data_IF_413910697778
#
_entry.id   IF_413910697778
#
_cell.length_a   1.000
_cell.length_b   1.000
_cell.length_c   1.000
_cell.angle_alpha   90.00
_cell.angle_beta   90.00
_cell.angle_gamma   90.00
#
_symmetry.space_group_name_H-M   'P 1'
#
loop_
_entity.id
_entity.type
_entity.pdbx_description
1 polymer ?
#
# COMPACT_ATOMS: atom_id res chain seq x y z
N UNK A 1 1.94 -6.32 27.93
CA UNK A 1 2.09 -6.67 26.26
C UNK A 1 2.04 -5.59 25.74
N UNK A 2 3.37 -5.54 24.70
CA UNK A 2 3.24 -4.63 23.94
C UNK A 2 1.90 -4.90 23.08
N UNK A 3 1.03 -3.95 22.77
CA UNK A 3 -0.05 -3.72 21.90
C UNK A 3 0.72 -3.67 20.14
N UNK A 4 0.02 -4.33 19.55
CA UNK A 4 0.66 -4.40 18.17
C UNK A 4 -0.22 -3.61 17.49
N UNK A 5 0.89 -2.63 16.47
CA UNK A 5 0.35 -1.07 16.29
C UNK A 5 0.46 -1.57 14.23
N UNK A 6 -1.03 -1.33 13.96
CA UNK A 6 -1.15 -1.50 12.56
C UNK A 6 -0.27 -0.08 11.88
N UNK A 7 0.18 -0.45 10.67
CA UNK A 7 0.87 0.44 10.34
C UNK A 7 -0.05 1.42 9.85
N UNK A 8 -0.03 3.16 9.74
CA UNK A 8 -1.03 3.89 9.09
C UNK A 8 -0.49 4.75 7.94
N UNK A 9 -0.72 4.63 6.93
CA UNK A 9 -0.14 5.67 5.87
C UNK A 9 -1.48 7.37 5.84
N UNK A 10 -0.30 7.62 5.98
CA UNK A 10 -0.70 9.08 6.20
C UNK A 10 -0.72 10.16 5.59
N UNK A 11 -2.19 10.49 4.61
CA UNK A 11 -1.97 11.09 3.75
C UNK A 11 -3.70 12.83 3.87
N UNK A 12 -3.21 14.05 3.78
CA UNK A 12 -3.89 15.02 3.64
C UNK A 12 -4.47 14.98 5.71
N UNK A 13 -3.69 14.76 6.21
CA UNK A 13 -4.35 15.01 7.69
C UNK A 13 -5.32 13.41 8.11
N UNK A 14 -5.46 12.42 6.95
CA UNK A 14 -6.24 11.55 7.45
C UNK A 14 -4.41 10.11 7.91
N UNK A 15 -5.31 9.13 8.67
CA UNK A 15 -4.61 7.96 9.22
C UNK A 15 -5.36 6.65 8.26
N UNK A 16 -4.98 6.33 7.52
CA UNK A 16 -5.49 4.92 6.92
C UNK A 16 -4.52 3.72 7.43
N UNK A 17 -5.63 2.90 7.94
CA UNK A 17 -4.33 1.74 8.84
C UNK A 17 -4.35 0.55 7.21
N UNK A 18 -3.08 0.33 7.04
CA UNK A 18 -2.79 -0.52 6.22
C UNK A 18 -1.38 -1.53 6.31
N UNK A 19 -1.37 -2.49 6.29
CA UNK A 19 -0.41 -3.54 6.75
C UNK A 19 -0.22 -4.27 5.84
N UNK A 20 0.99 -4.67 5.11
CA UNK A 20 1.71 -5.73 4.12
C UNK A 20 1.72 -6.79 4.64
N UNK A 21 1.77 -7.47 6.03
CA UNK A 21 1.63 -8.48 6.15
C UNK A 21 0.66 -9.19 6.92
N UNK A 22 -1.12 -8.27 7.01
CA UNK A 22 -2.07 -8.57 7.20
C UNK A 22 -3.08 -9.35 5.66
N UNK A 23 -3.34 -10.58 6.12
CA UNK A 23 -3.92 -11.47 4.26
C UNK A 23 -5.34 -10.79 3.95
N UNK A 24 -6.13 -9.90 5.20
CA UNK A 24 -6.89 -9.34 4.84
C UNK A 24 -6.78 -8.10 3.70
N UNK A 25 -6.12 -7.33 4.19
CA UNK A 25 -5.46 -6.14 3.65
C UNK A 25 -4.53 -6.17 2.32
N UNK A 26 -3.97 -7.42 2.11
CA UNK A 26 -3.44 -8.02 1.02
C UNK A 26 -4.29 -8.34 0.27
N UNK A 27 -5.58 -8.77 0.48
CA UNK A 27 -6.70 -9.46 -0.66
C UNK A 27 -7.21 -8.30 -1.19
N UNK A 28 -7.73 -7.37 -0.46
CA UNK A 28 -8.31 -6.36 -1.04
C UNK A 28 -7.49 -5.13 -1.98
N UNK A 29 -6.30 -5.32 -1.50
CA UNK A 29 -4.80 -4.48 -1.92
C UNK A 29 -4.53 -5.30 -3.43
N UNK A 30 -4.39 -6.34 -3.59
CA UNK A 30 -4.53 -7.39 -4.88
C UNK A 30 -5.69 -6.86 -5.61
N UNK A 31 -6.47 -6.99 -5.16
CA UNK A 31 -7.99 -6.49 -5.73
C UNK A 31 -7.98 -5.41 -6.99
N UNK A 32 -7.45 -4.63 -5.76
CA UNK A 32 -7.84 -2.83 -6.43
C UNK A 32 -6.64 -2.79 -7.18
N UNK A 33 -5.21 -3.32 -7.38
CA UNK A 33 -4.42 -3.35 -8.34
C UNK A 33 -5.05 -3.91 -9.48
N UNK A 34 -5.36 -5.16 -9.33
CA UNK A 34 -5.71 -5.71 -9.98
C UNK A 34 -6.60 -5.49 -11.29
N UNK A 35 -8.27 -4.53 -10.86
CA UNK A 35 -9.18 -3.77 -11.54
C UNK A 35 -8.15 -2.80 -11.65
N UNK A 36 -7.21 -1.67 -11.45
CA UNK A 36 -6.73 -0.82 -11.56
C UNK A 36 -6.25 -1.05 -13.16
N UNK A 37 -5.23 -2.25 -12.92
CA UNK A 37 -4.87 -2.90 -14.02
C UNK A 37 -5.83 -2.99 -15.30
N UNK A 38 -7.00 -3.53 -15.13
CA UNK A 38 -7.97 -4.02 -16.27
C UNK A 38 -8.86 -2.18 -16.44
N UNK A 39 -8.93 -1.50 -15.76
CA UNK A 39 -9.82 -0.45 -16.02
C UNK A 39 -8.12 1.01 -16.34
N UNK A 40 -6.85 0.87 -16.75
CA UNK A 40 -6.22 1.08 -17.08
C UNK A 40 -6.19 0.76 -18.71
N UNK A 41 -7.19 0.02 -19.33
CA UNK A 41 -6.89 -0.40 -20.87
C UNK A 41 -8.17 0.60 -21.39
N UNK A 42 -8.98 0.96 -20.19
CA UNK A 42 -10.25 1.71 -21.10
C UNK A 42 -10.13 3.37 -20.44
N UNK A 43 -9.18 3.55 -19.95
CA UNK A 43 -8.47 5.29 -20.53
C UNK A 43 -9.42 6.31 -21.59
N UNK A 44 -10.29 7.01 -21.57
CA UNK A 44 -10.84 7.38 -22.60
C UNK A 44 -9.33 8.21 -23.13
N UNK A 45 -9.49 7.75 -24.92
CA UNK A 45 -8.53 8.43 -25.86
C UNK A 45 -9.35 8.98 -26.42
N UNK A 46 -10.37 8.73 -26.59
CA UNK A 46 -11.21 10.21 -27.53
C UNK A 46 -11.73 11.27 -26.28
N UNK A 47 -12.53 12.16 -27.36
CA UNK A 47 -13.21 13.51 -26.40
C UNK A 47 -11.69 14.55 -25.95
N UNK A 48 -12.08 15.09 -24.64
CA UNK A 48 -11.75 16.50 -24.56
C UNK A 48 -10.21 15.97 -23.15
N UNK A 49 -8.95 16.62 -23.54
CA UNK A 49 -8.02 16.30 -22.50
C UNK A 49 -9.02 16.27 -20.82
N UNK A 50 -10.16 17.28 -20.57
CA UNK A 50 -10.48 16.97 -19.21
C UNK A 50 -11.12 15.89 -19.03
N UNK A 51 -11.84 14.72 -20.12
CA UNK A 51 -12.19 13.73 -19.92
C UNK A 51 -11.14 12.68 -19.75
N UNK A 52 -9.74 12.83 -20.72
CA UNK A 52 -8.67 11.64 -20.44
C UNK A 52 -8.40 11.98 -18.92
N UNK A 53 -8.04 13.28 -18.73
CA UNK A 53 -7.96 13.68 -17.26
C UNK A 53 -9.32 12.72 -15.81
N UNK A 54 -10.45 13.22 -16.03
CA UNK A 54 -10.73 12.46 -15.15
C UNK A 54 -10.94 10.89 -15.37
N UNK A 55 -11.01 10.48 -16.95
CA UNK A 55 -10.51 8.90 -16.45
C UNK A 55 -9.70 8.40 -16.00
N UNK A 56 -8.37 9.14 -15.98
CA UNK A 56 -7.68 8.86 -15.23
C UNK A 56 -7.44 8.79 -13.74
N UNK A 57 -7.64 10.26 -13.28
CA UNK A 57 -8.37 9.90 -11.69
C UNK A 57 -9.48 9.40 -11.16
N UNK A 58 -10.32 8.75 -11.92
CA UNK A 58 -11.64 7.67 -11.76
C UNK A 58 -10.85 6.04 -11.26
N UNK A 59 -9.53 6.24 -11.88
CA UNK A 59 -8.81 4.69 -11.57
C UNK A 59 -8.30 4.53 -10.16
N UNK A 60 -8.00 5.63 -9.60
CA UNK A 60 -7.06 5.58 -8.09
C UNK A 60 -8.15 6.20 -7.26
N UNK A 61 -9.70 6.99 -7.73
CA UNK A 61 -10.57 6.62 -6.90
C UNK A 61 -11.19 5.23 -6.58
N UNK A 62 -11.02 4.81 -7.71
CA UNK A 62 -11.90 3.30 -7.19
C UNK A 62 -10.57 2.12 -6.66
N UNK A 63 -9.37 2.69 -6.86
CA UNK A 63 -8.26 1.86 -5.97
C UNK A 63 -8.34 1.85 -4.65
N UNK A 64 -8.40 3.23 -4.45
CA UNK A 64 -8.38 3.85 -3.07
C UNK A 64 -9.66 3.55 -2.00
N UNK A 65 -10.95 3.83 -2.91
CA UNK A 65 -12.22 3.35 -2.29
C UNK A 65 -12.25 1.68 -1.35
N UNK A 66 -11.89 1.18 -2.80
CA UNK A 66 -11.65 -0.62 -2.68
C UNK A 66 -10.23 -0.47 -1.71
N UNK A 67 -9.24 0.19 -1.45
CA UNK A 67 -8.46 -0.49 -0.38
C UNK A 67 -8.74 0.10 0.68
N UNK A 68 -9.86 0.91 1.18
CA UNK A 68 -9.94 1.93 2.12
C UNK A 68 -11.20 1.99 2.77
N UNK A 69 -12.39 1.44 1.66
CA UNK A 69 -13.55 1.87 1.74
C UNK A 69 -14.07 3.06 0.97
N UNK A 70 -15.70 3.16 0.64
CA UNK A 70 -15.96 4.03 -0.28
C UNK A 70 -15.90 5.37 0.65
N UNK A 71 -15.38 6.11 -0.47
CA UNK A 71 -15.19 7.87 -0.22
C UNK A 71 -14.40 7.82 0.53
N UNK A 72 -13.19 7.20 0.58
CA UNK A 72 -12.14 7.58 1.09
C UNK A 72 -11.24 8.06 -0.18
N UNK A 73 -11.32 7.99 -1.65
CA UNK A 73 -11.06 9.03 -2.44
C UNK A 73 -10.99 10.33 -2.61
N UNK A 74 -12.62 11.00 -2.51
CA UNK A 74 -13.17 11.67 -2.20
C UNK A 74 -12.68 12.87 -1.00
N UNK A 75 -12.35 12.12 0.06
CA UNK A 75 -11.55 13.04 1.06
C UNK A 75 -9.89 12.99 1.41
N UNK A 76 -9.29 12.38 -0.05
CA UNK A 76 -8.02 12.19 -0.02
C UNK A 76 -8.06 13.33 -0.84
N UNK A 77 -8.71 13.61 -2.32
CA UNK A 77 -8.48 14.69 -3.33
C UNK A 77 -9.30 15.77 -3.29
N UNK A 78 -10.32 15.85 -2.21
CA UNK A 78 -11.53 16.68 -2.13
C UNK A 78 -12.25 17.06 -3.26
N UNK A 79 -12.74 16.23 -4.15
CA UNK A 79 -13.41 16.47 -5.63
C UNK A 79 -12.47 16.96 -6.58
N UNK A 80 -10.89 17.12 -6.17
CA UNK A 80 -10.10 17.71 -6.84
C UNK A 80 -9.73 16.24 -8.15
N UNK A 81 -9.68 17.01 -9.94
CA UNK A 81 -9.28 15.96 -10.90
C UNK A 81 -8.26 16.70 -11.56
N UNK A 82 -7.50 16.28 -10.79
CA UNK A 82 -5.59 16.64 -11.00
C UNK A 82 -4.55 15.73 -11.19
N UNK A 83 -4.07 15.23 -12.29
CA UNK A 83 -3.25 14.03 -12.64
C UNK A 83 -1.92 14.47 -11.43
N UNK A 84 -1.19 15.51 -11.56
CA UNK A 84 0.21 15.43 -11.19
C UNK A 84 -0.64 15.35 -9.34
N UNK A 85 -1.46 15.47 -8.87
CA UNK A 85 -1.97 15.11 -7.35
C UNK A 85 -2.03 13.96 -7.42
N UNK A 86 -2.65 13.33 -8.17
CA UNK A 86 -2.96 12.17 -7.98
C UNK A 86 -1.63 10.85 -8.23
N UNK A 87 -0.73 11.69 -9.17
CA UNK A 87 0.56 10.92 -9.32
C UNK A 87 1.38 10.95 -8.01
N UNK A 88 1.35 11.99 -7.38
CA UNK A 88 1.99 12.25 -6.19
C UNK A 88 1.45 11.47 -5.16
N UNK A 89 0.06 11.21 -4.72
CA UNK A 89 -0.28 10.84 -4.01
C UNK A 89 0.07 9.13 -3.57
N UNK A 90 0.05 8.65 -5.08
CA UNK A 90 0.14 6.91 -5.40
C UNK A 90 1.70 6.90 -5.46
N UNK A 91 2.44 7.60 -5.32
CA UNK A 91 3.89 7.79 -5.17
C UNK A 91 4.24 7.62 -3.72
N UNK A 92 3.79 7.95 -3.33
CA UNK A 92 3.53 8.30 -1.54
C UNK A 92 3.15 7.33 -0.76
N UNK A 93 2.08 6.83 -1.60
CA UNK A 93 1.41 5.56 -0.93
C UNK A 93 2.14 4.46 -1.38
N UNK A 94 2.87 4.25 -2.86
CA UNK A 94 3.47 2.72 -2.80
C UNK A 94 4.67 2.83 -2.20
N UNK A 95 5.61 3.94 -1.50
CA UNK A 95 6.43 4.38 -0.56
C UNK A 95 5.99 3.62 0.75
N UNK A 96 5.01 4.31 1.20
CA UNK A 96 4.49 3.65 2.65
C UNK A 96 4.68 2.39 2.33
N UNK A 97 3.96 1.23 1.21
CA UNK A 97 3.50 0.13 1.19
C UNK A 97 5.26 -0.52 1.15
N UNK A 98 5.94 -0.09 0.42
CA UNK A 98 7.19 -0.35 0.52
C UNK A 98 7.68 -0.57 1.58
N UNK A 99 7.72 0.71 2.94
CA UNK A 99 8.06 0.64 4.24
C UNK A 99 7.86 -0.60 4.54
N UNK A 100 6.40 -0.70 4.56
CA UNK A 100 5.70 -1.83 5.94
C UNK A 100 6.11 -3.31 5.12
N UNK A 101 6.47 -3.62 4.00
CA UNK A 101 7.02 -4.58 3.71
C UNK A 101 8.71 -4.71 3.99
N UNK A 102 9.40 -3.45 4.26
CA UNK A 102 10.54 -3.74 4.72
C UNK A 102 11.09 -4.09 5.92
N UNK A 103 9.79 -3.53 6.64
CA UNK A 103 9.89 -3.33 8.47
C UNK A 103 9.95 -5.22 9.10
N UNK A 104 9.19 -6.08 7.86
CA UNK A 104 8.72 -7.50 7.72
C UNK A 104 9.91 -7.92 7.34
N UNK A 105 10.55 -7.96 6.42
CA UNK A 105 11.86 -8.53 5.86
C UNK A 105 12.94 -8.38 6.87
N UNK A 106 12.93 -6.86 7.46
CA UNK A 106 14.05 -6.92 8.71
C UNK A 106 14.19 -7.81 9.53
N UNK A 107 12.53 -7.30 10.29
CA UNK A 107 11.95 -8.24 11.42
C UNK A 107 12.36 -9.58 11.42
N UNK A 108 11.99 -10.28 10.52
CA UNK A 108 12.08 -11.82 10.37
C UNK A 108 13.68 -12.24 10.10
N UNK A 109 14.65 -11.22 8.92
CA UNK A 109 15.86 -11.71 9.19
C UNK A 109 16.80 -11.52 10.27
N UNK A 110 16.04 -10.45 11.48
CA UNK A 110 16.78 -10.52 12.78
C UNK A 110 16.27 -11.80 13.60
N UNK A 111 15.20 -12.20 13.77
CA UNK A 111 14.86 -13.25 13.89
C UNK A 111 15.60 -14.32 13.56
N UNK A 112 15.77 -14.66 11.96
CA UNK A 112 16.81 -15.72 11.64
C UNK A 112 18.18 -15.77 12.25
N UNK A 113 18.83 -14.43 12.32
CA UNK A 113 20.06 -14.56 12.67
C UNK A 113 20.57 -14.69 14.33
N UNK A 114 18.95 -14.11 15.51
CA UNK A 114 19.15 -14.43 16.75
C UNK A 114 19.01 -16.09 16.67
N UNK A 115 18.08 -17.09 15.98
CA UNK A 115 18.29 -18.02 16.31
C UNK A 115 19.40 -18.76 15.68
N UNK A 116 19.80 -18.68 14.80
CA UNK A 116 20.76 -19.11 13.60
C UNK A 116 21.97 -19.40 14.32
N UNK A 117 23.10 -17.85 14.81
CA UNK A 117 23.47 -17.94 16.01
C UNK A 117 24.03 -18.89 17.29
N UNK A 118 22.51 -19.11 17.80
CA UNK A 118 22.51 -20.28 18.98
C UNK A 118 23.01 -21.96 18.85
N UNK A 119 23.08 -22.09 17.09
CA UNK A 119 23.04 -23.60 16.79
C UNK A 119 24.57 -24.15 16.86
N UNK A 120 25.44 -22.78 16.61
CA UNK A 120 26.82 -23.21 16.88
C UNK A 120 27.66 -23.56 18.11
N UNK A 121 27.16 -22.52 18.88
CA UNK A 121 27.69 -23.28 20.65
C UNK A 121 27.03 -23.63 21.13
N UNK A 122 26.16 -24.91 20.80
CA UNK A 122 25.75 -26.38 21.53
C UNK A 122 26.07 -27.10 20.75
N UNK A 123 27.16 -26.77 20.02
CA UNK A 123 28.05 -27.90 19.27
C UNK A 123 29.66 -27.82 19.89
N UNK A 124 29.67 -27.03 20.63
CA UNK A 124 31.48 -26.63 20.69
C UNK A 124 31.87 -27.14 22.29
N UNK A 125 30.62 -27.48 23.40
CA UNK A 125 30.86 -28.27 24.63
C UNK A 125 30.60 -29.85 24.67
N UNK A 126 31.18 -30.20 23.90
CA UNK A 126 31.45 -31.74 23.82
C UNK A 126 32.52 -32.02 23.09
N UNK A 127 33.75 -31.91 23.64
CA UNK A 127 35.13 -32.56 23.72
C UNK A 127 36.13 -32.49 24.60
#
# INVERSE_FOLDING_TARGET
>A
MSQFKIPQWEVNGMKLPFDFDDADTMDRYMEAIMQLQEDAKNIATEGTRADEIRSYCALFDKMYDHIFGAGTADKIFEGRKNIRLYDKTYDDFIGFVKRCRMQTQQAMMNKVNKYSGKRNQQKRNFH
#
